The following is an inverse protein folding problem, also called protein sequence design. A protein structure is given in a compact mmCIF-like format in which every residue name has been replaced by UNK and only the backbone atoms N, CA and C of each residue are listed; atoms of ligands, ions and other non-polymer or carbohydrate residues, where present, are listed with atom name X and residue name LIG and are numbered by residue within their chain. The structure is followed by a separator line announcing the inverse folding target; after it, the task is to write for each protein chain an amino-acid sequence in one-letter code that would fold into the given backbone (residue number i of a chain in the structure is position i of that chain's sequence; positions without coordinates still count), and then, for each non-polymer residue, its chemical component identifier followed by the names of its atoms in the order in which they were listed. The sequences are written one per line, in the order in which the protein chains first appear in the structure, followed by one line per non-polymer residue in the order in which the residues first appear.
data_IF_575464970961
#
_entry.id   IF_575464970961
#
_cell.length_a   1.000
_cell.length_b   1.000
_cell.length_c   1.000
_cell.angle_alpha   90.00
_cell.angle_beta   90.00
_cell.angle_gamma   90.00
#
_symmetry.space_group_name_H-M   'P 1'
#
loop_
_entity.id
_entity.type
_entity.pdbx_description
1 polymer ?
#
# COMPACT_ATOMS: atom_id res chain seq x y z
N UNK A 1 21.55 -7.78 -0.64
CA UNK A 1 21.81 -6.93 0.29
C UNK A 1 20.60 -6.74 1.67
N UNK A 2 19.98 -8.24 2.48
CA UNK A 2 18.32 -7.71 2.82
C UNK A 2 18.89 -7.17 4.44
N UNK A 3 18.08 -5.93 4.63
CA UNK A 3 18.08 -5.88 5.86
C UNK A 3 16.90 -4.74 6.17
N UNK A 4 15.57 -5.17 5.97
CA UNK A 4 14.43 -4.09 6.18
C UNK A 4 14.13 -4.33 7.83
N UNK A 5 13.13 -3.46 8.35
CA UNK A 5 13.37 -3.29 9.72
C UNK A 5 12.29 -4.51 10.23
N UNK A 6 13.19 -5.61 11.42
CA UNK A 6 12.33 -5.91 12.19
C UNK A 6 11.30 -5.59 13.40
N UNK A 7 9.87 -5.28 13.20
CA UNK A 7 9.21 -4.65 13.81
C UNK A 7 8.63 -5.76 15.29
N UNK A 8 9.52 -6.25 15.81
CA UNK A 8 9.08 -7.41 17.11
C UNK A 8 9.35 -6.21 18.18
N UNK A 9 8.03 -5.74 18.30
CA UNK A 9 7.85 -5.32 20.05
C UNK A 9 7.35 -6.38 20.60
N UNK A 10 8.72 -7.01 21.34
CA UNK A 10 8.76 -7.84 22.48
C UNK A 10 8.98 -6.78 23.31
N UNK A 11 7.86 -7.23 24.44
CA UNK A 11 7.71 -6.81 25.80
C UNK A 11 8.08 -8.19 26.41
N UNK A 12 9.85 -8.10 26.71
CA UNK A 12 10.27 -8.75 27.30
C UNK A 12 10.97 -7.73 29.11
N UNK A 13 10.05 -8.06 30.07
CA UNK A 13 10.44 -7.68 31.67
C UNK A 13 11.88 -8.17 31.73
N UNK A 14 12.76 -7.36 31.63
CA UNK A 14 14.48 -8.11 32.29
C UNK A 14 14.74 -8.82 32.89
N UNK A 15 15.02 -9.67 33.27
CA UNK A 15 15.21 -10.50 34.56
C UNK A 15 16.72 -9.75 35.62
N UNK A 16 15.92 -9.95 36.89
CA UNK A 16 16.47 -9.13 37.77
C UNK A 16 18.33 -9.68 37.85
N UNK A 17 19.04 -8.77 37.51
CA UNK A 17 20.44 -8.92 37.66
C UNK A 17 21.02 -9.08 38.95
N UNK A 18 21.76 -10.09 38.84
CA UNK A 18 22.78 -10.77 40.79
C UNK A 18 23.70 -9.54 40.64
N UNK A 19 24.15 -9.18 41.54
CA UNK A 19 25.81 -8.61 41.59
C UNK A 19 26.83 -8.88 41.54
N UNK A 20 27.73 -8.81 40.25
CA UNK A 20 29.22 -8.88 40.65
C UNK A 20 29.93 -7.63 39.73
N UNK A 21 31.09 -7.32 40.20
CA UNK A 21 32.00 -6.05 40.60
C UNK A 21 32.46 -5.84 38.70
N UNK A 22 32.73 -4.57 38.72
CA UNK A 22 34.28 -4.16 38.53
C UNK A 22 34.09 -2.55 37.76
N UNK A 23 33.85 -1.21 38.94
CA UNK A 23 35.23 -0.31 38.62
C UNK A 23 35.38 0.42 37.23
N UNK A 24 34.79 1.77 37.20
CA UNK A 24 35.47 2.92 37.48
C UNK A 24 34.51 4.23 37.44
N UNK A 25 35.25 5.70 37.41
CA UNK A 25 34.68 6.69 38.25
C UNK A 25 34.15 8.02 37.48
N UNK A 26 33.23 8.91 38.46
CA UNK A 26 33.00 9.48 38.48
C UNK A 26 32.03 10.24 37.59
N UNK A 27 30.89 10.70 37.82
CA UNK A 27 29.87 11.87 37.77
C UNK A 27 29.21 11.84 39.28
N UNK A 28 29.35 12.61 40.28
CA UNK A 28 28.18 13.18 41.41
C UNK A 28 26.79 13.35 40.29
N UNK A 29 25.90 12.16 40.19
CA UNK A 29 23.93 12.46 40.33
C UNK A 29 24.22 12.07 41.85
N UNK A 30 23.53 13.22 42.20
CA UNK A 30 22.65 12.93 43.79
C UNK A 30 22.29 11.93 43.16
N UNK A 31 21.78 10.58 43.91
CA UNK A 31 21.13 9.79 44.38
C UNK A 31 19.93 9.81 44.36
N UNK A 32 19.02 10.25 43.76
CA UNK A 32 17.58 10.34 43.68
C UNK A 32 17.24 8.89 43.15
N UNK A 33 17.17 8.05 43.53
CA UNK A 33 16.91 6.62 42.80
C UNK A 33 16.08 6.15 43.89
N UNK A 34 14.97 7.33 44.16
CA UNK A 34 13.97 6.57 45.11
C UNK A 34 12.65 7.21 45.13
N UNK A 35 12.87 7.43 43.39
CA UNK A 35 11.00 8.15 42.97
C UNK A 35 10.78 7.93 41.39
N UNK A 36 11.89 6.54 41.16
CA UNK A 36 11.15 5.74 39.76
C UNK A 36 10.34 5.07 40.46
N UNK A 37 9.00 5.44 41.15
CA UNK A 37 7.67 4.65 41.65
C UNK A 37 7.43 3.66 40.30
N UNK A 38 7.76 2.27 39.95
CA UNK A 38 7.14 1.65 39.31
C UNK A 38 5.88 1.49 38.85
N UNK A 39 5.05 2.61 38.16
CA UNK A 39 3.75 2.78 37.62
C UNK A 39 3.23 1.37 37.93
N UNK A 40 2.33 0.70 38.68
CA UNK A 40 1.92 -0.50 38.62
C UNK A 40 0.55 -0.72 37.41
N UNK A 41 1.05 -1.75 36.49
CA UNK A 41 0.83 -1.70 35.25
C UNK A 41 -0.43 -2.92 35.56
N UNK A 42 -1.43 -2.42 36.12
CA UNK A 42 -3.01 -2.73 35.90
C UNK A 42 -3.69 -2.76 34.76
N UNK A 43 -4.03 -4.06 34.52
CA UNK A 43 -4.71 -4.29 33.19
C UNK A 43 -5.97 -3.92 33.48
N UNK A 44 -6.32 -3.39 32.67
CA UNK A 44 -7.56 -2.72 32.40
C UNK A 44 -9.34 -3.87 32.67
N UNK A 45 -9.56 -4.04 33.44
CA UNK A 45 -11.08 -5.27 32.95
C UNK A 45 -12.23 -4.74 32.47
N UNK A 46 -12.27 -5.56 31.41
CA UNK A 46 -13.76 -5.07 30.01
C UNK A 46 -14.77 -5.38 30.87
N UNK A 47 -15.96 -5.25 30.25
CA UNK A 47 -17.06 -5.75 30.35
C UNK A 47 -17.56 -7.28 30.06
N UNK A 48 -18.08 -8.39 30.72
CA UNK A 48 -18.20 -9.28 29.69
C UNK A 48 -18.13 -9.66 28.45
N UNK A 49 -19.06 -8.59 28.02
CA UNK A 49 -19.59 -8.35 26.78
C UNK A 49 -18.63 -7.77 25.83
N UNK A 50 -17.64 -6.81 25.76
CA UNK A 50 -16.65 -6.33 25.49
C UNK A 50 -15.17 -8.04 25.66
N UNK A 51 -15.29 -7.94 26.33
CA UNK A 51 -14.58 -9.42 26.55
C UNK A 51 -14.59 -10.44 25.52
N UNK A 52 -15.95 -10.91 25.28
CA UNK A 52 -16.02 -11.80 24.10
C UNK A 52 -16.05 -11.55 23.46
N UNK A 53 -16.11 -10.05 23.21
CA UNK A 53 -15.54 -9.33 21.17
C UNK A 53 -14.51 -8.83 21.06
N UNK A 54 -13.71 -9.09 22.17
CA UNK A 54 -12.51 -8.32 21.92
C UNK A 54 -11.60 -8.73 20.86
N UNK A 55 -11.16 -8.04 19.62
CA UNK A 55 -10.39 -8.81 18.95
C UNK A 55 -9.10 -7.88 18.96
N UNK A 56 -7.61 -8.23 18.49
CA UNK A 56 -6.92 -7.29 18.46
C UNK A 56 -6.38 -7.06 16.79
N UNK A 57 -6.25 -5.87 16.62
CA UNK A 57 -5.90 -5.83 15.24
C UNK A 57 -5.04 -6.40 14.32
N UNK A 58 -5.46 -7.19 13.49
CA UNK A 58 -3.91 -7.75 12.41
C UNK A 58 -2.98 -6.91 11.64
N UNK A 59 -2.26 -6.65 11.60
CA UNK A 59 -1.14 -6.25 10.63
C UNK A 59 -0.32 -7.11 10.34
N UNK A 60 -0.74 -8.65 10.02
CA UNK A 60 -0.22 -9.12 9.26
C UNK A 60 0.13 -8.90 7.53
N UNK A 61 1.52 -9.32 7.22
CA UNK A 61 1.58 -9.33 5.60
C UNK A 61 0.28 -9.82 4.93
N UNK A 62 -0.49 -9.16 3.67
CA UNK A 62 -1.37 -9.82 3.64
C UNK A 62 -0.52 -10.50 2.23
N UNK A 63 -1.03 -11.52 1.40
CA UNK A 63 -0.30 -12.29 0.38
C UNK A 63 -0.47 -11.76 -1.12
N UNK A 64 0.86 -11.62 -1.40
CA UNK A 64 1.31 -10.93 -2.82
C UNK A 64 0.97 -11.57 -4.36
N UNK A 65 0.18 -10.37 -4.98
CA UNK A 65 0.22 -11.27 -6.30
C UNK A 65 1.56 -10.93 -7.13
N UNK A 66 1.94 -11.88 -7.81
CA UNK A 66 2.87 -12.80 -8.52
C UNK A 66 3.27 -11.33 -10.05
N UNK A 67 4.09 -10.73 -9.65
CA UNK A 67 4.59 -9.69 -10.46
C UNK A 67 3.88 -8.09 -10.70
N UNK A 68 3.48 -8.16 -9.42
CA UNK A 68 2.61 -6.83 -9.22
C UNK A 68 3.29 -6.18 -8.44
N UNK A 69 3.99 -4.33 -8.69
CA UNK A 69 4.91 -3.96 -7.97
C UNK A 69 4.71 -2.86 -7.58
N UNK A 70 5.26 -2.32 -6.38
CA UNK A 70 5.01 -0.95 -5.73
C UNK A 70 6.52 -0.57 -5.80
N UNK A 71 6.36 1.04 -6.34
CA UNK A 71 7.62 1.62 -6.69
C UNK A 71 7.35 2.95 -6.12
N UNK A 72 8.47 3.10 -4.89
CA UNK A 72 8.29 4.75 -3.91
C UNK A 72 8.96 5.61 -5.31
N UNK A 73 7.89 6.74 -4.73
CA UNK A 73 8.45 7.89 -5.79
C UNK A 73 9.04 9.00 -4.36
N UNK A 74 10.46 9.62 -5.28
CA UNK A 74 10.50 10.65 -4.20
C UNK A 74 9.85 11.81 -4.29
N UNK A 75 9.60 12.45 -3.29
CA UNK A 75 8.71 13.95 -3.08
C UNK A 75 9.23 14.49 -2.57
N UNK A 76 9.45 15.76 -3.39
CA UNK A 76 10.52 17.18 -2.78
C UNK A 76 9.30 18.60 -2.71
N UNK A 77 9.06 18.58 -1.63
CA UNK A 77 8.55 19.86 -1.12
C UNK A 77 9.05 21.13 -0.58
N UNK A 78 8.78 22.11 -0.77
CA UNK A 78 8.99 23.63 -0.40
C UNK A 78 8.08 24.37 -0.12
N UNK A 79 8.13 26.12 0.27
CA UNK A 79 7.32 26.78 0.75
C UNK A 79 6.15 27.19 -0.24
N UNK A 80 6.61 26.83 -1.82
CA UNK A 80 5.84 26.97 -3.01
C UNK A 80 5.07 25.75 -3.16
N UNK A 81 5.43 24.85 -2.78
CA UNK A 81 4.20 23.65 -3.60
C UNK A 81 5.12 22.34 -3.32
N UNK A 82 5.16 20.95 -4.56
CA UNK A 82 6.11 20.36 -4.23
C UNK A 82 6.00 19.40 -5.86
N UNK A 83 7.02 19.04 -5.66
CA UNK A 83 7.19 18.14 -7.19
C UNK A 83 7.70 16.75 -7.14
N UNK A 84 7.52 15.95 -7.88
CA UNK A 84 7.56 13.88 -7.79
C UNK A 84 7.26 14.03 -9.26
N UNK A 85 9.01 13.48 -9.19
CA UNK A 85 8.90 12.82 -10.92
C UNK A 85 8.20 11.53 -10.92
N UNK A 86 7.13 11.23 -11.99
CA UNK A 86 6.38 10.18 -12.39
C UNK A 86 7.20 9.56 -13.43
N UNK A 87 7.88 9.79 -14.37
CA UNK A 87 8.41 9.23 -15.12
C UNK A 87 9.75 9.55 -15.70
N UNK A 88 10.97 9.00 -16.01
CA UNK A 88 12.14 9.37 -16.66
C UNK A 88 11.78 8.29 -17.81
N UNK A 89 12.06 8.89 -18.85
CA UNK A 89 12.05 8.39 -19.97
C UNK A 89 13.11 8.02 -21.41
N UNK A 90 14.05 6.87 -21.40
CA UNK A 90 14.78 7.13 -22.90
C UNK A 90 14.01 6.41 -23.69
N UNK A 91 13.48 6.50 -24.87
CA UNK A 91 13.18 6.05 -26.10
C UNK A 91 12.12 4.76 -25.93
N UNK A 92 11.32 5.44 -24.39
CA UNK A 92 10.09 5.31 -24.00
C UNK A 92 10.51 4.06 -22.64
N UNK A 93 11.61 3.53 -22.20
CA UNK A 93 11.99 2.65 -21.25
C UNK A 93 11.51 3.72 -20.34
N UNK A 94 11.05 3.28 -19.11
CA UNK A 94 10.99 3.62 -17.88
C UNK A 94 11.92 3.41 -17.11
N UNK A 95 12.61 4.73 -16.07
CA UNK A 95 13.53 4.16 -15.81
C UNK A 95 13.12 3.99 -14.15
N UNK A 96 13.78 2.68 -13.46
CA UNK A 96 12.97 2.20 -12.53
C UNK A 96 12.09 0.79 -12.62
N UNK A 97 11.44 1.25 -13.81
CA UNK A 97 10.45 -0.35 -13.97
C UNK A 97 11.32 -1.07 -14.98
N UNK A 98 11.46 -2.27 -15.15
CA UNK A 98 11.98 -3.45 -15.95
C UNK A 98 11.01 -4.18 -16.82
N UNK A 99 11.98 -4.36 -18.11
CA UNK A 99 11.22 -4.83 -19.06
C UNK A 99 9.68 -3.96 -19.32
N UNK A 100 9.65 -2.51 -19.08
CA UNK A 100 8.42 -1.86 -19.71
C UNK A 100 8.92 -0.66 -20.54
N UNK A 101 8.03 -0.50 -21.39
CA UNK A 101 7.99 0.42 -22.32
C UNK A 101 7.15 1.54 -22.60
N UNK A 102 6.61 2.41 -22.03
CA UNK A 102 5.44 3.25 -22.21
C UNK A 102 5.78 3.65 -24.11
N UNK A 103 4.53 3.43 -24.30
CA UNK A 103 3.62 3.84 -25.18
C UNK A 103 2.41 4.47 -25.49
N UNK A 104 2.14 5.06 -24.02
CA UNK A 104 1.32 5.85 -24.29
C UNK A 104 0.94 6.34 -22.80
N UNK A 105 0.30 7.17 -22.75
CA UNK A 105 0.22 8.03 -21.54
C UNK A 105 -1.57 8.77 -21.12
N UNK A 106 -1.76 7.82 -19.87
CA UNK A 106 -3.63 8.73 -19.90
C UNK A 106 -3.49 9.76 -18.65
N UNK A 107 -4.33 10.42 -18.75
CA UNK A 107 -5.00 11.10 -17.55
C UNK A 107 -6.66 10.67 -17.36
N UNK A 108 -7.01 10.19 -16.16
CA UNK A 108 -7.98 9.73 -15.96
C UNK A 108 -8.94 10.15 -15.07
N UNK A 109 -10.00 11.05 -14.86
CA UNK A 109 -10.74 11.44 -13.69
C UNK A 109 -11.98 10.82 -13.14
N UNK A 110 -12.05 10.31 -11.71
CA UNK A 110 -13.04 9.86 -11.37
C UNK A 110 -13.75 10.26 -10.40
N UNK A 111 -15.02 10.75 -10.64
CA UNK A 111 -15.96 11.36 -9.71
C UNK A 111 -16.29 11.18 -8.35
N UNK A 112 -16.88 11.74 -7.40
CA UNK A 112 -16.97 11.50 -5.92
C UNK A 112 -17.51 9.64 -6.11
N UNK A 113 -16.94 9.03 -5.06
CA UNK A 113 -17.11 7.73 -5.10
C UNK A 113 -17.86 6.69 -6.09
N UNK A 114 -17.22 6.84 -7.36
CA UNK A 114 -16.89 6.26 -8.43
C UNK A 114 -16.43 4.89 -8.28
N UNK A 115 -16.89 3.98 -8.97
CA UNK A 115 -16.48 3.03 -9.31
C UNK A 115 -16.05 2.14 -11.33
N UNK A 116 -14.77 2.35 -11.26
CA UNK A 116 -14.35 1.87 -12.91
C UNK A 116 -13.67 1.18 -12.41
N UNK A 117 -14.37 -0.46 -12.90
CA UNK A 117 -14.17 -1.63 -13.05
C UNK A 117 -14.37 -2.57 -13.29
N UNK A 118 -14.48 -3.99 -13.70
CA UNK A 118 -12.71 -4.33 -13.79
C UNK A 118 -12.42 -4.66 -15.39
N UNK A 119 -10.81 -3.57 -15.38
CA UNK A 119 -10.08 -3.41 -16.79
C UNK A 119 -9.74 -5.18 -16.44
N UNK A 120 -9.03 -5.69 -17.63
CA UNK A 120 -8.25 -6.86 -17.82
C UNK A 120 -7.77 -6.67 -19.53
N UNK A 121 -6.42 -6.88 -19.33
CA UNK A 121 -5.37 -7.05 -20.66
C UNK A 121 -5.13 -8.33 -20.94
N UNK A 122 -4.64 -8.63 -21.87
CA UNK A 122 -3.83 -10.20 -22.29
C UNK A 122 -2.44 -9.61 -22.36
N UNK A 123 -2.51 -8.35 -22.99
CA UNK A 123 -0.92 -8.17 -23.48
C UNK A 123 -0.37 -7.26 -22.76
N UNK A 124 -1.37 -5.96 -22.23
CA UNK A 124 -0.73 -4.78 -21.95
C UNK A 124 -0.44 -5.19 -20.39
N UNK A 125 0.86 -3.93 -20.06
CA UNK A 125 0.99 -3.32 -18.54
C UNK A 125 0.70 -2.43 -18.35
N UNK A 126 0.57 -1.88 -17.09
CA UNK A 126 -0.23 -0.71 -16.68
C UNK A 126 0.75 -0.42 -15.42
N UNK A 127 1.02 1.33 -15.50
CA UNK A 127 1.98 1.47 -14.30
C UNK A 127 1.54 2.80 -13.46
N UNK A 128 0.32 2.53 -12.52
CA UNK A 128 -0.40 3.99 -12.33
C UNK A 128 0.01 4.63 -11.47
N UNK A 129 -0.66 6.03 -11.30
CA UNK A 129 -0.26 7.02 -10.27
C UNK A 129 -1.49 7.31 -9.73
N UNK A 130 -1.44 8.23 -8.53
CA UNK A 130 -1.97 8.98 -7.79
C UNK A 130 -2.01 9.80 -6.87
N UNK A 131 -2.23 11.09 -7.45
CA UNK A 131 -1.78 12.23 -6.57
C UNK A 131 -1.96 11.79 -5.10
N UNK A 132 -0.97 12.13 -4.09
CA UNK A 132 -1.11 12.51 -2.38
C UNK A 132 -2.04 13.57 -2.39
N UNK A 133 -2.77 14.11 -2.65
CA UNK A 133 -4.02 15.07 -2.68
C UNK A 133 -5.26 14.62 -3.29
N UNK A 134 -5.42 13.01 -3.78
CA UNK A 134 -6.50 12.51 -4.25
C UNK A 134 -6.58 11.17 -3.28
N UNK A 135 -7.52 10.41 -3.33
CA UNK A 135 -7.29 9.11 -2.39
C UNK A 135 -8.48 7.71 -3.60
N UNK A 136 -7.95 6.98 -3.90
CA UNK A 136 -8.24 6.16 -4.59
C UNK A 136 -8.01 4.19 -4.22
N UNK A 137 -9.21 3.55 -3.93
CA UNK A 137 -8.87 2.49 -3.38
C UNK A 137 -8.81 1.83 -5.03
N UNK A 138 -7.61 0.89 -4.83
CA UNK A 138 -7.04 -0.12 -6.26
C UNK A 138 -7.66 -1.37 -5.96
N UNK A 139 -8.35 -2.00 -6.39
CA UNK A 139 -8.49 -3.41 -6.62
C UNK A 139 -8.00 -4.13 -7.14
N UNK A 140 -6.86 -5.40 -7.35
CA UNK A 140 -6.23 -6.14 -8.00
C UNK A 140 -6.56 -8.00 -7.42
N UNK A 141 -6.71 -8.18 -8.90
CA UNK A 141 -7.40 -10.08 -8.55
C UNK A 141 -6.30 -10.35 -9.77
N UNK A 142 -5.85 -11.71 -9.41
CA UNK A 142 -5.21 -12.41 -10.24
C UNK A 142 -5.96 -13.46 -10.76
N UNK A 143 -6.11 -13.54 -11.94
CA UNK A 143 -6.95 -13.80 -12.87
C UNK A 143 -6.16 -15.10 -13.83
N UNK A 144 -5.05 -14.83 -13.56
CA UNK A 144 -3.77 -16.05 -14.21
C UNK A 144 -4.10 -17.81 -13.95
N UNK A 145 -4.45 -18.23 -15.02
CA UNK A 145 -4.46 -19.60 -14.79
C UNK A 145 -3.18 -20.42 -14.67
N UNK A 146 -3.06 -21.32 -13.25
CA UNK A 146 -1.48 -21.53 -12.89
C UNK A 146 -0.91 -20.35 -12.58
N UNK A 147 -1.34 -19.30 -11.88
CA UNK A 147 -0.45 -18.44 -11.63
C UNK A 147 0.25 -18.88 -9.96
N UNK A 148 0.99 -18.44 -9.34
CA UNK A 148 1.57 -18.70 -7.68
C UNK A 148 0.72 -18.21 -6.56
N UNK A 149 -0.22 -17.03 -7.51
CA UNK A 149 -1.47 -15.79 -6.89
C UNK A 149 -2.61 -16.42 -7.48
N UNK A 150 -2.82 -17.09 -8.30
CA UNK A 150 -4.36 -17.39 -8.41
C UNK A 150 -5.23 -17.50 -8.05
N UNK A 151 -6.80 -16.13 -8.64
CA UNK A 151 -7.45 -15.82 -7.25
C UNK A 151 -6.82 -14.86 -6.14
N UNK A 152 -5.80 -14.53 -5.94
CA UNK A 152 -5.09 -13.65 -4.80
C UNK A 152 -5.99 -12.30 -5.25
N UNK A 153 -7.01 -11.88 -4.51
CA UNK A 153 -7.76 -10.58 -4.08
C UNK A 153 -6.44 -9.25 -3.83
N UNK A 154 -6.15 -8.32 -3.90
CA UNK A 154 -5.28 -7.13 -3.21
C UNK A 154 -5.62 -5.91 -3.03
N UNK A 155 -6.13 -5.19 -2.05
CA UNK A 155 -6.76 -3.78 -2.08
C UNK A 155 -5.46 -2.73 -1.30
N UNK A 156 -5.13 -1.74 -2.13
CA UNK A 156 -4.31 -0.23 -2.12
C UNK A 156 -4.90 0.74 -2.15
N UNK A 157 -4.74 1.46 -1.23
CA UNK A 157 -4.77 3.11 -0.91
C UNK A 157 -3.42 3.79 -1.65
N UNK A 158 -4.08 4.20 -2.99
CA UNK A 158 -3.31 5.20 -3.86
C UNK A 158 -3.41 6.70 -3.13
N UNK A 159 -2.59 7.69 -3.64
CA UNK A 159 -2.78 9.38 -3.20
C UNK A 159 -2.53 8.95 -1.36
N UNK A 160 -3.34 9.73 -0.85
CA UNK A 160 -3.58 10.12 0.72
C UNK A 160 -1.96 10.18 1.34
N UNK A 161 -1.41 11.21 0.51
CA UNK A 161 -0.19 12.17 1.31
C UNK A 161 1.35 10.89 0.67
N UNK A 162 0.85 9.90 -0.30
CA UNK A 162 1.65 8.98 -0.32
C UNK A 162 1.94 8.92 -1.79
N UNK A 163 3.24 9.12 -2.60
CA UNK A 163 3.73 8.78 -3.78
C UNK A 163 4.39 7.14 -4.22
N UNK A 164 4.00 6.57 -4.82
CA UNK A 164 4.32 5.54 -5.54
C UNK A 164 3.84 5.07 -6.85
N UNK A 165 4.19 4.10 -7.75
CA UNK A 165 3.95 3.40 -8.85
C UNK A 165 3.07 2.14 -8.59
N UNK A 166 2.19 1.53 -8.87
CA UNK A 166 2.17 0.53 -9.03
C UNK A 166 1.92 -0.02 -10.65
N UNK A 167 3.21 -1.02 -10.24
CA UNK A 167 3.10 -1.87 -11.90
C UNK A 167 1.95 -3.27 -11.85
N UNK A 168 1.11 -2.80 -13.03
CA UNK A 168 0.27 -3.98 -12.86
C UNK A 168 0.60 -5.30 -14.25
N UNK A 169 0.70 -6.23 -14.13
CA UNK A 169 1.01 -7.19 -15.12
C UNK A 169 -0.42 -7.03 -16.16
N UNK A 170 -0.16 -7.94 -17.30
CA UNK A 170 -1.27 -8.47 -17.89
C UNK A 170 -1.68 -9.71 -17.06
N UNK A 171 -3.45 -9.81 -17.70
CA UNK A 171 -3.76 -10.91 -16.47
C UNK A 171 -4.08 -10.40 -14.94
N UNK A 172 -3.93 -9.63 -14.88
CA UNK A 172 -4.05 -9.23 -13.58
C UNK A 172 -5.59 -8.29 -13.88
N UNK A 173 -6.60 -8.69 -12.97
CA UNK A 173 -7.80 -7.21 -13.22
C UNK A 173 -7.58 -6.79 -12.28
N UNK A 174 -8.33 -5.21 -12.39
CA UNK A 174 -7.72 -4.24 -11.90
C UNK A 174 -8.85 -2.86 -11.68
N UNK A 175 -8.80 -2.19 -11.19
CA UNK A 175 -10.35 -1.39 -11.14
C UNK A 175 -10.05 -0.35 -9.78
N UNK A 176 -10.73 0.76 -9.94
CA UNK A 176 -10.45 1.82 -8.71
C UNK A 176 -11.90 2.50 -8.34
N UNK A 177 -11.76 2.43 -7.11
CA UNK A 177 -13.00 2.99 -6.42
C UNK A 177 -12.21 4.73 -5.98
N UNK A 178 -13.40 5.67 -6.46
CA UNK A 178 -12.78 7.11 -5.73
C UNK A 178 -13.60 6.97 -4.18
N UNK A 179 -12.11 7.51 -2.79
CA UNK A 179 -12.81 7.12 -1.46
C UNK A 179 -13.36 8.58 -1.14
N UNK A 180 -12.95 9.79 -1.80
CA UNK A 180 -13.41 10.93 -1.76
C UNK A 180 -15.01 11.19 -1.80
N UNK A 181 -15.71 11.62 -0.99
CA UNK A 181 -17.04 11.62 -0.71
C UNK A 181 -17.32 13.22 -1.71
N UNK A 182 -16.98 13.82 -1.88
CA UNK A 182 -17.24 15.46 -2.36
C UNK A 182 -16.47 15.74 -3.28
N UNK A 183 -15.60 15.42 -3.85
CA UNK A 183 -14.36 16.11 -4.79
C UNK A 183 -13.42 14.69 -5.60
N UNK A 184 -13.53 15.01 -6.61
CA UNK A 184 -13.51 14.36 -7.70
C UNK A 184 -11.72 13.63 -7.95
N UNK A 185 -11.20 12.60 -8.26
CA UNK A 185 -9.77 11.97 -8.38
C UNK A 185 -8.75 11.83 -9.15
N UNK A 186 -7.74 11.95 -9.35
CA UNK A 186 -7.27 11.45 -10.41
C UNK A 186 -6.43 10.08 -10.38
N UNK A 187 -6.25 9.80 -11.86
CA UNK A 187 -5.37 8.38 -11.86
C UNK A 187 -4.09 9.07 -13.38
N UNK A 188 -3.13 9.13 -13.10
CA UNK A 188 -2.41 9.16 -14.35
C UNK A 188 -1.50 7.32 -14.21
N UNK A 189 -1.64 6.79 -15.74
CA UNK A 189 -0.98 5.92 -15.92
C UNK A 189 0.00 5.55 -17.07
N UNK A 190 0.83 4.86 -17.43
CA UNK A 190 1.32 4.68 -18.45
C UNK A 190 1.14 2.66 -19.21
N UNK A 191 0.98 3.01 -20.07
CA UNK A 191 0.97 1.27 -20.60
C UNK A 191 1.95 1.46 -21.36
N UNK A 192 2.17 0.16 -22.13
CA UNK A 192 3.43 -0.61 -22.61
C UNK A 192 2.81 -1.28 -23.96
N UNK A 193 1.38 -0.82 -24.30
CA UNK A 193 0.49 -1.04 -26.06
C UNK A 193 -0.41 -0.26 -25.75
N UNK A 194 -0.17 0.22 -27.25
CA UNK A 194 -1.48 1.01 -27.31
C UNK A 194 -2.62 1.27 -27.18
N UNK A 195 -3.71 1.96 -27.37
CA UNK A 195 -5.18 2.02 -27.04
C UNK A 195 -5.79 1.03 -28.90
N UNK A 196 -6.09 0.27 -29.43
CA UNK A 196 -7.09 0.09 -30.46
C UNK A 196 -8.55 -0.62 -30.35
N UNK A 197 -9.38 0.58 -30.95
CA UNK A 197 -10.55 -0.50 -31.20
C UNK A 197 -11.24 -1.16 -31.95
N UNK A 198 -10.19 -1.70 -32.60
CA UNK A 198 -10.51 -2.82 -34.11
C UNK A 198 -10.39 -4.10 -33.25
N UNK A 199 -10.14 -5.40 -34.35
CA UNK A 199 -9.61 -6.71 -33.82
C UNK A 199 -8.91 -7.05 -32.90
N UNK A 200 -7.62 -6.25 -32.78
CA UNK A 200 -6.22 -5.76 -32.06
C UNK A 200 -6.83 -5.53 -30.57
N UNK A 201 -7.90 -5.08 -30.19
CA UNK A 201 -8.46 -4.18 -28.95
C UNK A 201 -7.95 -5.31 -27.65
N UNK A 202 -7.43 -4.93 -27.44
CA UNK A 202 -6.52 -5.73 -25.50
C UNK A 202 -7.56 -4.87 -24.55
N UNK A 203 -8.25 -4.05 -24.82
CA UNK A 203 -8.97 -3.71 -23.41
C UNK A 203 -10.04 -4.55 -23.11
N UNK A 204 -10.30 -5.48 -22.22
CA UNK A 204 -11.43 -6.38 -21.35
C UNK A 204 -11.77 -5.79 -20.61
N UNK A 205 -13.41 -6.41 -20.14
CA UNK A 205 -13.99 -6.27 -19.08
C UNK A 205 -14.45 -7.61 -17.86
N UNK A 206 -14.48 -7.22 -16.78
CA UNK A 206 -15.38 -7.79 -16.13
C UNK A 206 -16.03 -7.38 -15.28
N UNK A 207 -17.16 -7.83 -14.72
CA UNK A 207 -18.53 -7.10 -14.03
C UNK A 207 -18.12 -6.63 -13.01
N UNK A 208 -18.53 -5.31 -12.12
CA UNK A 208 -17.52 -4.22 -11.32
C UNK A 208 -17.92 -5.23 -10.09
N UNK A 209 -18.64 -6.04 -9.35
CA UNK A 209 -18.86 -7.30 -8.59
C UNK A 209 -18.06 -8.74 -8.54
N UNK A 210 -17.51 -9.17 -9.91
CA UNK A 210 -16.61 -9.96 -10.24
C UNK A 210 -16.16 -10.84 -9.28
N UNK A 211 -15.53 -10.15 -8.06
CA UNK A 211 -14.95 -10.62 -7.46
C UNK A 211 -15.60 -10.23 -5.61
N UNK A 212 -16.94 -10.13 -5.74
CA UNK A 212 -17.86 -9.76 -4.37
C UNK A 212 -17.88 -8.03 -4.75
N UNK A 213 -19.10 -7.36 -4.27
CA UNK A 213 -19.30 -6.07 -3.82
C UNK A 213 -18.17 -5.51 -2.92
N UNK A 214 -18.27 -6.37 -1.91
CA UNK A 214 -17.30 -5.84 -0.55
C UNK A 214 -16.02 -5.61 -0.87
N UNK A 215 -15.41 -5.89 -1.71
CA UNK A 215 -13.87 -5.68 -2.19
C UNK A 215 -13.83 -3.76 -2.30
N UNK A 216 -14.99 -3.28 -2.49
CA UNK A 216 -15.03 -1.75 -2.87
C UNK A 216 -15.33 -1.31 -1.44
N UNK A 217 -15.89 -1.72 -0.46
CA UNK A 217 -16.14 -1.20 0.72
C UNK A 217 -15.17 -0.77 1.66
N UNK A 218 -15.39 0.29 2.13
CA UNK A 218 -14.59 0.92 3.17
C UNK A 218 -14.17 0.16 4.50
N UNK A 219 -12.95 -0.54 4.75
CA UNK A 219 -12.90 -1.32 6.87
C UNK A 219 -13.81 -0.85 7.17
N UNK A 220 -14.24 -1.20 8.31
CA UNK A 220 -15.48 -1.21 9.36
C UNK A 220 -14.87 -1.85 10.28
N UNK A 221 -14.00 -1.42 11.51
CA UNK A 221 -13.35 -1.70 11.97
C UNK A 221 -14.03 -1.06 13.56
#
# INVERSE_FOLDING_TARGET
MRLGPDWRVSCSCPPAALPGSLTEPGRHFLDDASRCATIPCTMTEFTSSASDAYGVQDYSPQPEIAGVEVIPLRRFNDDGGSMTELARLDNGELQGVSDFKARQMNYSVMEPLAIKAFHLHKHQTDVWYVPPSDKILLVLSDVRAGSPSEGTTRRFVLGDGKSFLVRIPPGVAHGARNLRPAAPSAIIYFVDVQFSTDDDCDEGRLPWDHFGAEVWEVERA
#
